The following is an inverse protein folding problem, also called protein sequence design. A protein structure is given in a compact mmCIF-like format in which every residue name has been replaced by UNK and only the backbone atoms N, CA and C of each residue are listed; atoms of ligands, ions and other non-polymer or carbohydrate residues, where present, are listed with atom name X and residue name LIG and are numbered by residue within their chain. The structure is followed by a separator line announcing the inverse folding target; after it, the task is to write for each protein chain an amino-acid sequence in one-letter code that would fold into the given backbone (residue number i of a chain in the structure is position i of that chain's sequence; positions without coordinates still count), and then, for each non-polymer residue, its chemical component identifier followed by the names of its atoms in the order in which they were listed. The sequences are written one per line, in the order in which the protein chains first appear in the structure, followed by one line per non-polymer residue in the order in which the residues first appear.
data_IF_732348394537
#
_entry.id   IF_732348394537
#
_cell.length_a   1.000
_cell.length_b   1.000
_cell.length_c   1.000
_cell.angle_alpha   90.00
_cell.angle_beta   90.00
_cell.angle_gamma   90.00
#
_symmetry.space_group_name_H-M   'P 1'
#
loop_
_entity.id
_entity.type
_entity.pdbx_description
1 polymer ?
#
# COMPACT_ATOMS: atom_id res chain seq x y z
N UNK A 1 -11.52 9.98 -8.52
CA UNK A 1 -11.28 8.51 -7.66
C UNK A 1 -10.85 7.48 -8.20
N UNK A 2 -10.95 6.94 -9.25
CA UNK A 2 -10.25 5.39 -9.36
C UNK A 2 -8.58 6.44 -10.47
N UNK A 3 -9.06 7.70 -11.19
CA UNK A 3 -7.89 7.66 -11.82
C UNK A 3 -6.87 8.84 -10.78
N UNK A 4 -6.95 8.75 -9.51
CA UNK A 4 -6.45 9.54 -8.61
C UNK A 4 -5.29 8.20 -8.10
N UNK A 5 -5.26 7.36 -7.79
CA UNK A 5 -4.80 6.10 -7.40
C UNK A 5 -3.65 5.48 -8.41
N UNK A 6 -2.46 6.14 -8.52
CA UNK A 6 -1.61 5.98 -9.00
C UNK A 6 -0.21 5.19 -8.49
N UNK A 7 -0.59 5.43 -7.13
CA UNK A 7 0.57 4.88 -6.30
C UNK A 7 0.25 3.25 -6.38
N UNK A 8 1.75 3.11 -6.56
CA UNK A 8 1.96 1.10 -6.69
C UNK A 8 1.34 0.66 -5.05
N UNK A 9 1.10 1.11 -4.23
CA UNK A 9 0.91 0.51 -2.94
C UNK A 9 -0.91 0.12 -3.23
N UNK A 10 -1.59 0.60 -4.14
CA UNK A 10 -3.08 0.57 -4.43
C UNK A 10 -3.00 -1.35 -5.57
N UNK A 11 -1.99 -1.68 -5.41
CA UNK A 11 -1.73 -3.34 -5.94
C UNK A 11 -1.88 -4.31 -5.00
N UNK A 12 -1.69 -4.26 -3.74
CA UNK A 12 -2.14 -5.55 -2.41
C UNK A 12 -3.47 -5.26 -2.38
N UNK A 13 -3.76 -4.26 -3.10
CA UNK A 13 -5.42 -4.32 -2.37
C UNK A 13 -6.55 -4.59 -3.10
N UNK A 14 -7.37 -5.04 -2.83
CA UNK A 14 -8.69 -4.96 -3.98
C UNK A 14 -8.93 -4.10 -4.53
N UNK A 15 -9.01 -4.05 -6.05
CA UNK A 15 -9.06 -2.88 -7.24
C UNK A 15 -10.65 -1.67 -6.72
N UNK A 16 -11.57 -2.31 -5.99
CA UNK A 16 -12.88 -2.30 -5.90
C UNK A 16 -12.65 -2.04 -4.56
N UNK A 17 -12.45 -0.83 -3.37
CA UNK A 17 -12.67 -0.93 -2.28
C UNK A 17 -14.19 -0.96 -1.66
N UNK A 18 -14.54 -1.65 -0.51
CA UNK A 18 -16.00 -1.04 -0.24
C UNK A 18 -15.82 0.20 0.57
N UNK A 19 -17.30 1.23 0.06
CA UNK A 19 -17.46 1.90 0.49
C UNK A 19 -18.35 1.74 1.79
N UNK A 20 -18.09 2.18 2.74
CA UNK A 20 -18.53 2.48 4.43
C UNK A 20 -18.87 3.68 4.77
N UNK A 21 -19.71 4.09 5.40
CA UNK A 21 -20.35 5.43 6.76
C UNK A 21 -20.19 4.67 8.20
N UNK A 22 -19.18 5.23 8.61
CA UNK A 22 -19.19 5.13 9.98
C UNK A 22 -19.38 6.37 10.75
N UNK A 23 -20.63 6.81 11.64
CA UNK A 23 -20.93 8.07 12.52
C UNK A 23 -20.98 9.37 11.46
N UNK A 24 -21.64 8.60 10.27
CA UNK A 24 -22.12 9.81 9.02
C UNK A 24 -20.80 9.87 8.17
N UNK A 25 -19.68 9.42 8.55
CA UNK A 25 -18.83 9.76 7.52
C UNK A 25 -18.42 8.96 6.72
N UNK A 26 -17.87 9.24 5.56
CA UNK A 26 -17.52 8.21 4.40
C UNK A 26 -16.17 7.94 3.95
N UNK A 27 -15.82 6.10 4.33
CA UNK A 27 -14.62 6.18 4.03
C UNK A 27 -14.42 4.75 3.42
N UNK A 28 -13.12 4.66 2.24
CA UNK A 28 -12.76 3.66 1.35
C UNK A 28 -12.36 2.73 2.11
N UNK A 29 -12.83 1.29 2.28
CA UNK A 29 -11.96 0.15 2.75
C UNK A 29 -11.15 -0.30 2.13
N UNK A 30 -10.00 -0.26 2.12
CA UNK A 30 -9.11 -1.30 0.77
C UNK A 30 -8.92 -2.43 1.40
N UNK A 31 -9.22 -3.84 0.85
CA UNK A 31 -9.22 -5.21 1.12
C UNK A 31 -8.02 -5.56 0.77
N UNK A 32 -6.95 -6.22 1.87
CA UNK A 32 -5.86 -6.88 1.25
C UNK A 32 -5.77 -8.21 0.98
N UNK A 33 -4.89 -8.09 -0.41
CA UNK A 33 -5.04 -9.18 -1.55
C UNK A 33 -3.93 -10.58 -0.70
N UNK A 34 -3.41 -10.39 0.20
CA UNK A 34 -2.67 -11.69 0.98
C UNK A 34 -3.05 -12.91 0.81
N UNK A 35 -2.63 -13.58 0.72
CA UNK A 35 -2.94 -15.51 0.68
C UNK A 35 -3.61 -15.31 2.70
N UNK A 36 -4.85 -15.43 2.93
CA UNK A 36 -4.96 -15.80 4.76
C UNK A 36 -5.39 -14.44 5.39
N UNK A 37 -4.93 -13.23 4.47
CA UNK A 37 -5.15 -11.93 5.39
C UNK A 37 -6.50 -11.39 5.13
N UNK A 38 -7.71 -11.05 6.07
CA UNK A 38 -8.62 -10.24 6.11
C UNK A 38 -8.73 -9.05 6.57
N UNK A 39 -7.75 -8.62 6.55
CA UNK A 39 -7.57 -6.93 7.18
C UNK A 39 -7.74 -6.22 5.89
N UNK A 40 -8.75 -5.25 6.02
CA UNK A 40 -9.41 -3.74 5.25
C UNK A 40 -8.56 -2.88 6.01
N UNK A 41 -8.09 -2.18 5.39
CA UNK A 41 -7.48 -0.59 5.57
C UNK A 41 -8.24 0.52 5.32
N UNK A 42 -8.81 0.95 6.28
CA UNK A 42 -9.84 2.19 6.26
C UNK A 42 -9.22 3.32 5.70
N UNK A 43 -9.77 4.31 4.75
CA UNK A 43 -9.20 5.56 4.30
C UNK A 43 -10.88 6.19 4.01
N UNK A 44 -10.78 7.36 5.54
CA UNK A 44 -11.50 8.36 5.20
C UNK A 44 -11.12 9.58 4.03
N UNK A 45 -12.64 10.07 3.61
CA UNK A 45 -12.70 10.69 2.55
C UNK A 45 -12.88 12.18 2.66
N UNK A 46 -13.32 12.79 4.29
CA UNK A 46 -13.83 14.04 4.79
C UNK A 46 -12.97 14.41 5.28
N UNK A 47 -11.28 14.56 5.21
CA UNK A 47 -9.88 14.93 5.60
C UNK A 47 -8.97 15.22 4.54
N UNK A 48 -8.12 16.21 5.00
CA UNK A 48 -7.68 16.36 3.81
C UNK A 48 -6.21 15.53 3.19
N UNK A 49 -5.91 15.13 4.67
CA UNK A 49 -5.53 13.40 4.85
C UNK A 49 -5.97 12.36 3.64
N UNK A 50 -7.21 12.33 2.64
CA UNK A 50 -7.60 11.50 1.99
C UNK A 50 -6.54 10.84 1.41
N UNK A 51 -5.79 11.67 0.38
CA UNK A 51 -4.53 10.76 -0.01
C UNK A 51 -3.39 10.29 0.64
N UNK A 52 -3.53 9.95 2.23
CA UNK A 52 -2.50 9.39 2.96
C UNK A 52 -2.53 8.02 2.68
N UNK A 53 -1.17 7.46 2.37
CA UNK A 53 -1.19 6.26 2.34
C UNK A 53 -0.47 5.25 3.20
N UNK A 54 0.18 6.19 4.28
CA UNK A 54 0.83 5.82 5.49
C UNK A 54 0.24 4.41 5.98
N UNK A 55 -1.16 3.97 6.19
CA UNK A 55 -1.93 3.03 6.98
C UNK A 55 -1.91 1.93 5.87
N UNK A 56 -1.44 1.83 4.81
CA UNK A 56 -1.64 0.92 3.86
C UNK A 56 -0.10 0.54 3.98
N UNK A 57 1.08 1.59 3.57
CA UNK A 57 2.63 1.08 3.50
C UNK A 57 2.42 0.09 4.82
N UNK A 58 2.04 0.30 6.20
CA UNK A 58 2.33 -0.07 7.33
C UNK A 58 1.77 -1.35 7.51
N UNK A 59 0.78 -1.87 7.00
CA UNK A 59 0.22 -2.81 6.86
C UNK A 59 0.90 -3.62 5.67
N UNK A 60 1.23 -3.26 4.27
CA UNK A 60 1.62 -4.01 3.30
C UNK A 60 3.23 -4.00 3.55
N UNK A 61 3.89 -3.79 4.52
CA UNK A 61 5.22 -4.14 5.04
C UNK A 61 4.74 -5.33 6.28
N UNK A 62 4.12 -5.34 7.21
CA UNK A 62 4.01 -6.28 7.78
C UNK A 62 3.29 -7.33 7.35
N UNK A 63 2.82 -7.55 5.66
CA UNK A 63 1.43 -8.48 5.61
C UNK A 63 2.40 -9.33 4.02
N UNK A 64 3.23 -8.54 3.72
CA UNK A 64 3.86 -8.85 2.43
C UNK A 64 5.00 -8.30 2.85
N UNK A 65 5.90 -7.55 3.24
CA UNK A 65 7.29 -8.06 3.73
C UNK A 65 7.96 -6.63 3.14
N UNK A 66 8.80 -6.02 3.57
CA UNK A 66 9.37 -4.51 3.13
C UNK A 66 9.78 -4.78 1.43
N UNK A 67 10.53 -5.70 1.44
CA UNK A 67 11.29 -6.32 0.42
C UNK A 67 10.52 -6.22 -1.41
N UNK A 68 8.95 -6.69 -0.69
CA UNK A 68 7.90 -6.94 -1.82
C UNK A 68 7.17 -5.76 -1.96
N UNK A 69 7.02 -4.93 -0.57
CA UNK A 69 6.68 -3.62 -0.91
C UNK A 69 7.85 -2.33 -2.26
N UNK A 70 8.97 -2.64 -2.01
CA UNK A 70 10.20 -1.87 -2.25
C UNK A 70 10.10 -2.15 -3.81
N UNK A 71 10.20 -3.47 -4.04
CA UNK A 71 10.20 -3.48 -5.65
C UNK A 71 8.89 -3.50 -6.11
N UNK A 72 7.49 -3.96 -5.29
CA UNK A 72 6.04 -2.96 -6.06
C UNK A 72 6.49 -0.99 -6.54
N UNK A 73 7.26 -0.72 -5.72
CA UNK A 73 7.38 0.98 -5.61
C UNK A 73 8.56 1.16 -6.65
N UNK A 74 9.21 -0.09 -6.84
CA UNK A 74 10.03 0.51 -8.51
C UNK A 74 9.55 -0.04 -9.47
N UNK A 75 8.66 -0.04 -9.74
CA UNK A 75 7.87 -0.93 -10.78
C UNK A 75 7.48 0.25 -11.40
N UNK A 76 7.47 0.99 -12.76
CA UNK A 76 6.43 2.29 -13.61
C UNK A 76 4.91 2.16 -13.37
N UNK A 77 3.93 1.84 -12.14
CA UNK A 77 2.78 2.21 -12.23
C UNK A 77 2.16 1.24 -11.31
N UNK A 78 0.53 1.60 -11.04
CA UNK A 78 -0.17 0.63 -10.44
C UNK A 78 -0.30 -0.86 -11.04
N UNK A 79 -0.51 -0.72 -12.47
CA UNK A 79 -0.75 -1.82 -13.35
C UNK A 79 0.14 -2.72 -13.45
N UNK A 80 1.51 -2.66 -13.40
CA UNK A 80 2.60 -3.20 -13.06
C UNK A 80 2.71 -3.80 -12.13
N UNK A 81 2.30 -3.42 -11.24
CA UNK A 81 2.75 -3.85 -9.60
C UNK A 81 1.65 -4.90 -9.03
N UNK A 82 0.42 -4.53 -10.08
CA UNK A 82 -1.00 -5.78 -9.34
C UNK A 82 -0.47 -6.58 -10.46
N UNK A 83 -0.21 -6.82 -11.61
CA UNK A 83 0.65 -8.09 -12.06
C UNK A 83 1.42 -9.04 -11.23
N UNK A 84 2.70 -8.42 -10.80
CA UNK A 84 3.43 -8.78 -9.90
C UNK A 84 2.93 -9.02 -9.02
N UNK A 85 1.77 -8.30 -7.90
CA UNK A 85 1.46 -9.05 -7.12
C UNK A 85 0.37 -10.19 -6.89
N UNK A 86 -0.48 -9.87 -8.10
CA UNK A 86 -1.12 -11.08 -8.79
C UNK A 86 -0.55 -12.55 -8.81
N UNK A 87 0.73 -12.23 -9.63
CA UNK A 87 1.50 -13.60 -10.02
C UNK A 87 2.20 -14.64 -8.58
N UNK A 88 2.39 -13.78 -7.82
CA UNK A 88 2.89 -13.90 -6.00
C UNK A 88 1.43 -14.20 -5.38
N UNK A 89 0.66 -14.10 -5.08
CA UNK A 89 -0.63 -14.76 -5.11
C UNK A 89 -1.27 -16.12 -5.60
N UNK A 90 -0.68 -16.55 -6.63
CA UNK A 90 -1.16 -17.45 -7.37
C UNK A 90 -0.45 -18.17 -7.30
N UNK A 91 1.09 -18.35 -7.34
CA UNK A 91 2.64 -18.73 -7.24
C UNK A 91 2.23 -20.02 -5.65
N UNK A 92 1.73 -19.55 -4.75
CA UNK A 92 1.65 -20.21 -3.41
C UNK A 92 3.16 -20.16 -2.78
N UNK A 93 4.29 -20.45 -3.42
CA UNK A 93 5.57 -20.45 -3.30
C UNK A 93 6.58 -19.33 -3.38
N UNK A 94 7.53 -18.70 -2.43
CA UNK A 94 8.29 -17.94 -2.01
C UNK A 94 8.92 -17.20 -3.10
N UNK A 95 9.88 -16.75 -3.40
CA UNK A 95 9.82 -14.85 -3.69
C UNK A 95 10.12 -15.17 -4.71
N UNK A 96 10.37 -15.96 -6.04
CA UNK A 96 10.63 -15.83 -7.27
C UNK A 96 10.13 -14.75 -8.17
N UNK A 97 8.81 -14.38 -8.35
CA UNK A 97 8.25 -12.99 -8.84
C UNK A 97 9.11 -11.77 -8.95
N UNK A 98 9.88 -11.67 -7.39
CA UNK A 98 10.45 -10.73 -6.70
C UNK A 98 11.95 -10.78 -6.83
N UNK A 99 12.58 -12.28 -7.35
CA UNK A 99 13.80 -12.79 -6.56
C UNK A 99 14.76 -11.82 -7.98
N UNK A 100 15.57 -10.23 -7.87
CA UNK A 100 16.38 -9.95 -8.51
C UNK A 100 17.44 -10.14 -7.06
N UNK A 101 18.51 -10.42 -6.83
CA UNK A 101 19.13 -11.18 -5.97
C UNK A 101 20.42 -9.57 -5.57
N UNK A 102 20.20 -9.73 -4.04
CA UNK A 102 21.65 -9.06 -3.98
C UNK A 102 21.24 -8.50 -2.30
N UNK A 103 21.64 -8.44 -1.41
CA UNK A 103 22.12 -8.23 0.07
C UNK A 103 21.30 -7.56 0.59
N UNK A 104 20.95 -7.50 1.86
CA UNK A 104 20.63 -6.64 3.24
C UNK A 104 21.67 -5.62 3.22
N UNK A 105 20.45 -4.81 2.18
CA UNK A 105 21.29 -3.50 2.25
C UNK A 105 20.51 -2.62 3.79
N UNK A 106 21.08 -2.87 5.13
CA UNK A 106 20.14 -1.80 6.12
C UNK A 106 19.67 -0.36 5.44
N UNK A 107 18.83 -0.48 4.88
CA UNK A 107 18.19 0.91 4.42
C UNK A 107 17.63 1.84 4.73
N UNK A 108 19.13 2.67 5.75
CA UNK A 108 18.51 3.81 6.27
C UNK A 108 17.43 5.01 5.49
N UNK A 109 16.55 4.67 5.20
CA UNK A 109 15.45 5.50 4.94
C UNK A 109 15.43 7.00 5.97
N UNK A 110 16.15 7.71 5.89
CA UNK A 110 16.06 8.94 6.23
C UNK A 110 14.49 9.88 6.20
N UNK A 111 14.19 9.25 7.39
CA UNK A 111 12.79 9.86 7.89
C UNK A 111 12.45 10.92 6.73
N UNK A 112 11.63 10.70 5.80
CA UNK A 112 10.93 11.98 4.99
C UNK A 112 10.11 12.50 6.28
N UNK A 113 10.88 13.80 6.67
CA UNK A 113 10.35 14.59 7.51
C UNK A 113 9.56 14.81 6.93
N UNK A 114 7.65 14.77 7.41
CA UNK A 114 6.85 15.82 7.04
C UNK A 114 7.11 16.87 8.37
N UNK A 115 7.60 17.71 7.97
CA UNK A 115 7.78 18.69 8.86
C UNK A 115 6.70 19.51 8.92
N UNK A 116 6.30 19.25 10.58
CA UNK A 116 4.99 19.68 10.85
C UNK A 116 5.68 21.74 11.42
N UNK A 117 5.27 22.34 10.35
CA UNK A 117 5.52 23.82 10.83
C UNK A 117 4.07 24.47 11.10
N UNK A 118 4.42 24.10 12.81
CA UNK A 118 3.22 25.12 13.53
C UNK A 118 2.63 25.93 13.03
N UNK A 119 1.78 26.24 13.64
CA UNK A 119 0.78 27.05 13.27
C UNK A 119 1.07 28.57 15.00
N UNK A 120 1.19 29.32 13.97
CA UNK A 120 1.01 30.48 14.98
C UNK A 120 -0.22 31.32 15.29
N UNK A 121 -0.29 31.66 16.34
CA UNK A 121 -1.81 32.21 17.21
C UNK A 121 -1.79 33.42 16.56
#
# INVERSE_FOLDING_TARGET
LKREWNSPIYAFFTPEPTIEYIAGRRSHVFWCTAKGCKKGVRRYLDKSDAQSTGNMCKHVKACWGEDVLQKAFKMSGTTAAREAVKSYVKSSSIPAAFDCQGRVSYSHWQHMKLETTSGKF
#
